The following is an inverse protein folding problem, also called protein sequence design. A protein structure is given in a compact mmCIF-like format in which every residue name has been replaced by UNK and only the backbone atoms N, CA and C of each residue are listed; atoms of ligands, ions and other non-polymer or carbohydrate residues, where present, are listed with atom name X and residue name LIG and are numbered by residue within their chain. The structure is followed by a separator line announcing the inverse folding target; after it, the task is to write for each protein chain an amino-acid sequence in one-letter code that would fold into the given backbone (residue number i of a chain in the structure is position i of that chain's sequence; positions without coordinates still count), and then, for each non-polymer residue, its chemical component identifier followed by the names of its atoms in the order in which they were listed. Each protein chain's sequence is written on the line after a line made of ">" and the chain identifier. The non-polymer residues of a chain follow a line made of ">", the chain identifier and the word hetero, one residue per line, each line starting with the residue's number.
data_IF_156324648912
#
_entry.id   IF_156324648912
#
_cell.length_a   1.000
_cell.length_b   1.000
_cell.length_c   1.000
_cell.angle_alpha   90.00
_cell.angle_beta   90.00
_cell.angle_gamma   90.00
#
_symmetry.space_group_name_H-M   'P 1'
#
loop_
_entity.id
_entity.type
_entity.pdbx_description
1 polymer ?
#
# COMPACT_ATOMS: atom_id res chain seq x y z
N UNK A 1 -0.71 11.65 30.00
CA UNK A 1 -0.72 12.01 28.81
C UNK A 1 0.23 10.84 28.24
N UNK A 2 0.05 9.92 27.02
CA UNK A 2 0.67 9.25 26.25
C UNK A 2 1.34 9.91 25.23
N UNK A 3 2.64 9.76 24.92
CA UNK A 3 3.73 10.11 24.12
C UNK A 3 4.00 9.48 22.99
N UNK A 4 3.38 9.58 21.74
CA UNK A 4 3.96 8.58 20.13
C UNK A 4 4.40 8.72 19.74
N UNK A 5 5.72 8.38 19.08
CA UNK A 5 6.22 8.43 17.68
C UNK A 5 5.63 7.34 16.78
N UNK A 6 5.18 7.76 15.36
CA UNK A 6 4.98 7.00 14.51
C UNK A 6 6.50 6.97 13.51
N UNK A 7 6.98 6.10 13.46
CA UNK A 7 7.93 6.31 12.30
C UNK A 7 6.99 5.75 10.52
N UNK A 8 7.13 6.99 9.68
CA UNK A 8 6.83 6.71 8.24
C UNK A 8 4.95 7.44 8.48
N UNK A 9 4.87 8.37 7.73
CA UNK A 9 3.88 8.94 7.27
C UNK A 9 3.24 8.55 6.28
N UNK A 10 2.54 6.85 5.57
CA UNK A 10 1.83 6.38 5.06
C UNK A 10 0.58 6.18 5.58
N UNK A 11 -0.15 5.37 4.97
CA UNK A 11 -1.08 5.05 5.29
C UNK A 11 -1.49 4.44 6.75
N UNK A 12 -0.82 3.52 6.63
CA UNK A 12 -0.59 2.82 8.02
C UNK A 12 -0.70 3.90 9.40
N UNK A 13 0.64 4.33 8.93
CA UNK A 13 1.18 5.51 9.89
C UNK A 13 0.14 6.80 10.42
N UNK A 14 -0.46 7.13 9.59
CA UNK A 14 -1.56 8.44 9.13
C UNK A 14 -2.55 8.09 10.17
N UNK A 15 -3.18 6.41 9.89
CA UNK A 15 -4.87 6.09 10.11
C UNK A 15 -4.27 5.99 11.42
N UNK A 16 -3.27 5.23 12.12
CA UNK A 16 -3.20 4.55 13.14
C UNK A 16 -2.91 6.44 14.25
N UNK A 17 -2.25 7.14 13.79
CA UNK A 17 -2.10 8.35 14.18
C UNK A 17 -3.60 9.16 14.73
N UNK A 18 -4.45 8.95 13.67
CA UNK A 18 -6.23 9.47 13.42
C UNK A 18 -6.28 9.07 14.42
N UNK A 19 -6.61 7.37 14.53
CA UNK A 19 -7.25 6.66 15.68
C UNK A 19 -7.52 6.58 16.91
N UNK A 20 -6.09 6.68 17.06
CA UNK A 20 -5.49 7.23 18.13
C UNK A 20 -5.57 8.45 18.97
N UNK A 21 -5.86 9.43 18.48
CA UNK A 21 -6.70 10.75 18.30
C UNK A 21 -7.79 10.73 18.52
N UNK A 22 -8.68 10.12 17.98
CA UNK A 22 -10.09 9.92 18.26
C UNK A 22 -10.48 9.15 19.33
N UNK A 23 -9.44 8.57 19.73
CA UNK A 23 -10.35 7.64 21.22
C UNK A 23 -9.47 8.58 22.38
N UNK A 24 -8.15 8.82 22.43
CA UNK A 24 -7.32 9.98 23.07
C UNK A 24 -6.93 11.18 22.41
N UNK A 25 -8.15 12.55 22.70
CA UNK A 25 -7.59 13.53 22.08
C UNK A 25 -6.52 14.14 22.77
N UNK A 26 -5.87 13.79 24.00
CA UNK A 26 -4.83 14.46 24.76
C UNK A 26 -3.78 14.19 24.76
N UNK A 27 -3.55 12.77 23.66
CA UNK A 27 -2.58 11.94 23.17
C UNK A 27 -1.41 13.26 22.16
N UNK A 28 -0.05 13.24 22.93
CA UNK A 28 0.75 13.84 21.94
C UNK A 28 1.45 12.58 20.69
N UNK A 29 1.20 12.98 19.74
CA UNK A 29 1.48 12.39 18.43
C UNK A 29 2.37 12.95 17.59
N UNK A 30 3.55 12.53 17.00
CA UNK A 30 4.34 12.85 16.56
C UNK A 30 4.70 11.96 15.17
N UNK A 31 4.34 12.40 14.23
CA UNK A 31 4.85 11.58 12.96
C UNK A 31 6.02 12.04 11.72
N UNK A 32 6.96 11.00 11.66
CA UNK A 32 7.85 11.64 11.26
C UNK A 32 8.50 10.67 9.38
N UNK A 33 8.17 11.37 8.36
CA UNK A 33 8.08 10.67 7.52
C UNK A 33 9.23 11.68 6.32
N UNK A 34 9.86 10.18 5.58
CA UNK A 34 11.59 10.57 5.10
C UNK A 34 11.23 11.90 4.09
N UNK A 35 9.87 11.15 3.40
CA UNK A 35 9.90 11.85 2.06
C UNK A 35 9.04 13.39 1.87
N UNK A 36 8.95 13.60 1.21
CA UNK A 36 8.02 14.90 1.12
C UNK A 36 6.35 14.42 1.12
N UNK A 37 5.64 15.63 1.81
CA UNK A 37 4.28 15.69 2.35
C UNK A 37 3.70 14.82 0.42
N UNK A 38 4.22 15.63 -0.89
CA UNK A 38 2.96 15.17 -1.69
C UNK A 38 4.06 13.71 -2.77
N UNK A 39 5.18 13.30 -1.94
CA UNK A 39 6.10 12.15 -2.81
C UNK A 39 5.06 11.07 -1.97
N UNK A 40 4.52 10.33 -3.73
CA UNK A 40 4.09 9.33 -3.35
C UNK A 40 4.42 8.14 -4.54
N UNK A 41 4.21 6.91 -4.46
CA UNK A 41 4.93 5.86 -5.52
C UNK A 41 4.00 4.85 -5.73
N UNK A 42 3.55 4.54 -6.49
CA UNK A 42 2.27 3.94 -7.31
C UNK A 42 1.00 4.63 -7.95
N UNK A 43 0.14 4.48 -8.14
CA UNK A 43 -1.34 4.84 -9.11
C UNK A 43 -2.46 4.79 -7.80
N UNK A 44 -3.71 4.01 -8.10
CA UNK A 44 -4.66 3.77 -6.84
C UNK A 44 -4.45 2.49 -6.55
N UNK A 45 -5.20 2.70 -5.15
CA UNK A 45 -5.43 1.35 -4.19
C UNK A 45 -7.14 1.34 -4.53
N UNK A 46 -6.95 -0.49 -4.02
CA UNK A 46 -8.41 -0.98 -4.55
C UNK A 46 -8.78 -1.20 -2.53
N UNK A 47 -10.28 -0.96 -2.68
CA UNK A 47 -10.64 -0.71 -1.23
C UNK A 47 -12.18 -1.94 -1.64
N UNK A 48 -12.37 -2.35 0.02
CA UNK A 48 -13.73 -3.08 -0.60
C UNK A 48 -14.87 -2.42 0.48
N UNK A 49 -16.14 -2.74 0.22
CA UNK A 49 -17.39 -2.09 1.07
C UNK A 49 -16.87 -2.36 2.18
N UNK A 50 -16.52 -3.64 2.69
CA UNK A 50 -16.68 -3.98 4.30
C UNK A 50 -15.05 -3.08 4.86
N UNK A 51 -14.36 -2.33 4.14
CA UNK A 51 -13.46 -1.82 4.37
C UNK A 51 -13.66 -0.36 4.81
N UNK A 52 -14.86 -0.02 3.86
CA UNK A 52 -15.46 1.31 4.03
C UNK A 52 -16.38 1.33 5.24
N UNK A 53 -17.00 0.20 5.70
CA UNK A 53 -17.93 0.24 6.94
C UNK A 53 -16.50 0.63 7.71
N UNK A 54 -15.62 -0.59 8.09
CA UNK A 54 -14.82 -0.37 9.41
C UNK A 54 -14.24 1.11 9.32
N UNK A 55 -13.59 1.86 8.04
CA UNK A 55 -13.22 2.88 8.49
C UNK A 55 -14.44 4.45 8.77
N UNK A 56 -15.63 3.78 8.12
CA UNK A 56 -16.56 4.62 8.67
C UNK A 56 -17.68 4.70 10.12
N UNK A 57 -16.75 3.22 10.85
CA UNK A 57 -17.13 3.09 12.63
C UNK A 57 -15.90 3.96 12.83
N UNK A 58 -14.94 3.57 12.61
CA UNK A 58 -13.71 4.33 12.95
C UNK A 58 -13.64 5.86 13.21
N UNK A 59 -13.80 6.44 12.24
CA UNK A 59 -13.41 7.76 11.80
C UNK A 59 -14.03 8.41 10.06
N UNK A 60 -15.78 8.55 10.55
CA UNK A 60 -16.94 8.71 9.52
C UNK A 60 -16.78 10.11 9.00
N UNK A 61 -15.56 10.76 9.40
CA UNK A 61 -15.39 12.28 8.97
C UNK A 61 -14.16 11.93 7.66
N UNK A 62 -13.17 11.13 8.10
CA UNK A 62 -12.38 11.01 6.80
C UNK A 62 -12.58 10.10 5.82
N UNK A 63 -13.62 8.79 6.17
CA UNK A 63 -14.61 8.11 5.19
C UNK A 63 -15.08 8.62 4.44
N UNK A 64 -15.85 9.45 4.95
CA UNK A 64 -17.07 10.38 4.34
C UNK A 64 -16.29 11.00 2.79
N UNK A 65 -14.97 11.76 3.01
CA UNK A 65 -14.16 12.20 1.84
C UNK A 65 -13.53 11.08 0.98
N UNK A 66 -12.89 9.96 1.74
CA UNK A 66 -12.40 9.20 1.49
C UNK A 66 -13.46 8.58 -0.25
N UNK A 67 -14.76 8.37 0.03
CA UNK A 67 -15.55 7.88 -0.13
C UNK A 67 -16.21 8.57 -1.25
N UNK A 68 -16.07 10.32 -1.24
CA UNK A 68 -16.60 11.30 -2.18
C UNK A 68 -15.54 11.09 -3.21
N UNK A 69 -14.41 10.33 -3.37
CA UNK A 69 -13.28 10.28 -4.68
C UNK A 69 -12.82 9.10 -5.17
N UNK A 70 -14.26 8.10 -4.62
CA UNK A 70 -14.38 6.90 -5.47
C UNK A 70 -14.27 6.64 -6.77
N UNK A 71 -13.83 6.17 -7.42
CA UNK A 71 -13.94 4.92 -8.05
C UNK A 71 -14.76 3.49 -8.39
N UNK A 72 -15.93 3.48 -8.31
CA UNK A 72 -16.86 2.14 -8.20
C UNK A 72 -17.22 1.17 -9.36
N UNK A 73 -17.00 0.14 -8.77
CA UNK A 73 -17.01 -1.19 -9.70
C UNK A 73 -17.40 -2.26 -9.38
N UNK A 74 -18.72 -3.32 -10.07
CA UNK A 74 -18.89 -4.37 -9.39
C UNK A 74 -18.37 -5.39 -10.21
N UNK A 75 -17.33 -5.21 -10.93
CA UNK A 75 -17.17 -6.45 -12.02
C UNK A 75 -15.75 -6.93 -12.16
N UNK A 76 -15.31 -7.82 -11.54
CA UNK A 76 -14.43 -8.54 -12.10
C UNK A 76 -14.20 -9.21 -13.67
N UNK A 77 -13.19 -8.19 -14.67
CA UNK A 77 -13.49 -8.79 -15.97
C UNK A 77 -12.16 -9.56 -16.47
N UNK A 78 -12.07 -10.88 -16.83
CA UNK A 78 -10.93 -11.85 -16.94
C UNK A 78 -11.03 -11.78 -18.94
N UNK A 79 -9.87 -11.53 -18.78
CA UNK A 79 -9.25 -11.83 -21.07
C UNK A 79 -8.79 -12.97 -21.05
N UNK A 80 -9.00 -13.80 -21.37
CA UNK A 80 -8.10 -15.13 -21.54
C UNK A 80 -8.44 -15.32 -23.39
N UNK A 81 -7.51 -15.82 -24.35
CA UNK A 81 -7.41 -16.31 -25.28
C UNK A 81 -8.69 -15.51 -26.01
N UNK A 82 -8.44 -14.17 -26.00
CA UNK A 82 -9.29 -13.85 -27.03
C UNK A 82 -10.80 -13.77 -26.54
N UNK A 83 -11.62 -14.37 -24.74
CA UNK A 83 -12.65 -14.74 -24.45
C UNK A 83 -12.34 -13.68 -23.47
N UNK A 84 -13.77 -13.02 -23.15
CA UNK A 84 -14.17 -11.80 -22.07
C UNK A 84 -15.13 -12.68 -20.59
N UNK A 85 -14.33 -13.36 -19.91
CA UNK A 85 -15.61 -13.63 -19.00
C UNK A 85 -15.63 -12.81 -17.71
N UNK A 86 -16.77 -12.22 -17.03
CA UNK A 86 -17.24 -11.55 -16.35
C UNK A 86 -17.78 -11.96 -15.19
N UNK A 87 -17.58 -11.57 -13.74
CA UNK A 87 -17.96 -12.32 -12.51
C UNK A 87 -19.03 -10.81 -12.02
N UNK A 88 -20.05 -10.68 -11.95
CA UNK A 88 -20.03 -9.34 -10.82
C UNK A 88 -20.90 -9.14 -9.26
N UNK A 89 -20.80 -8.69 -8.81
CA UNK A 89 -21.48 -8.56 -7.57
C UNK A 89 -20.39 -8.33 -6.39
N UNK A 90 -18.99 -7.94 -6.62
CA UNK A 90 -17.62 -7.62 -5.66
C UNK A 90 -17.33 -6.54 -4.98
N UNK A 91 -18.27 -5.06 -5.35
CA UNK A 91 -18.13 -4.17 -4.36
C UNK A 91 -17.06 -3.97 -4.58
N UNK A 92 -16.05 -3.30 -5.48
CA UNK A 92 -14.93 -2.54 -5.30
C UNK A 92 -14.62 -1.10 -5.67
N UNK A 93 -13.95 -0.45 -4.81
CA UNK A 93 -13.79 0.57 -5.43
C UNK A 93 -12.19 1.07 -5.47
N UNK A 94 -11.99 2.01 -5.78
CA UNK A 94 -10.43 2.45 -6.42
C UNK A 94 -10.31 3.94 -5.86
N UNK A 95 -9.30 4.64 -5.64
CA UNK A 95 -9.31 5.68 -5.45
C UNK A 95 -7.26 5.97 -5.42
N UNK A 96 -6.89 7.00 -6.24
CA UNK A 96 -5.47 7.44 -6.41
C UNK A 96 -4.50 7.85 -4.90
N UNK A 97 -3.50 7.05 -4.79
CA UNK A 97 -2.98 6.52 -3.50
C UNK A 97 -2.43 8.47 -2.72
N UNK A 98 -2.22 9.45 -4.03
CA UNK A 98 -1.76 10.79 -3.34
C UNK A 98 -2.97 11.32 -2.94
N UNK A 99 -4.56 11.18 -3.87
CA UNK A 99 -5.56 11.68 -2.84
C UNK A 99 -5.58 10.87 -1.42
N UNK A 100 -5.64 9.43 -1.43
CA UNK A 100 -6.02 9.23 0.05
C UNK A 100 -4.83 9.76 0.86
N UNK A 101 -3.92 9.42 0.73
CA UNK A 101 -2.19 9.96 1.86
C UNK A 101 -2.75 11.83 1.96
N UNK A 102 -3.27 12.55 1.10
CA UNK A 102 -3.77 13.91 1.69
C UNK A 102 -4.97 14.09 2.15
N UNK A 103 -5.63 13.02 2.19
CA UNK A 103 -7.11 13.03 3.06
C UNK A 103 -6.58 12.69 3.99
N UNK A 104 -6.26 11.83 4.69
CA UNK A 104 -5.24 11.48 6.05
C UNK A 104 -4.28 12.12 6.32
N UNK A 105 -3.39 13.04 5.76
CA UNK A 105 -2.82 13.77 5.94
C UNK A 105 -3.55 15.35 6.71
N UNK A 106 -4.22 15.60 6.38
CA UNK A 106 -5.51 16.77 6.71
C UNK A 106 -5.97 16.53 7.52
N UNK A 107 -6.44 15.34 8.00
CA UNK A 107 -7.15 14.45 8.56
C UNK A 107 -6.61 14.29 10.31
N UNK A 108 -5.17 14.23 10.22
CA UNK A 108 -4.54 14.26 11.05
C UNK A 108 -3.90 15.56 11.70
N UNK A 109 -3.62 16.82 10.63
CA UNK A 109 -3.89 17.66 11.13
C UNK A 109 -4.68 18.42 12.00
N UNK A 110 -5.49 18.17 11.09
CA UNK A 110 -6.88 19.08 12.33
C UNK A 110 -7.19 18.18 13.55
N UNK A 111 -6.75 17.00 13.31
CA UNK A 111 -6.61 16.31 15.04
C UNK A 111 -5.46 16.90 15.80
N UNK A 112 -4.91 17.60 15.18
CA UNK A 112 -3.83 17.96 16.41
C UNK A 112 -2.75 17.14 16.46
N UNK A 113 -2.20 16.11 15.39
CA UNK A 113 -1.11 15.56 15.26
C UNK A 113 -0.08 16.27 14.59
N UNK A 114 1.35 16.35 14.69
CA UNK A 114 2.35 17.11 14.80
C UNK A 114 3.31 16.13 13.31
N UNK A 115 3.19 16.51 12.37
CA UNK A 115 3.40 15.64 11.27
C UNK A 115 4.55 16.44 10.43
N UNK A 116 5.83 16.05 10.39
CA UNK A 116 7.35 16.26 10.10
C UNK A 116 7.51 15.47 9.28
N UNK A 117 7.52 15.69 8.06
CA UNK A 117 7.97 15.62 6.11
C UNK A 117 9.79 15.93 6.52
N UNK A 118 10.35 14.86 5.29
CA UNK A 118 11.27 15.62 4.56
C UNK A 118 12.43 15.44 5.83
N UNK A 119 11.64 14.47 7.42
CA UNK A 119 12.68 14.19 8.07
C UNK A 119 12.83 12.92 8.41
N UNK A 120 14.08 12.16 8.41
CA UNK A 120 14.41 10.29 8.34
C UNK A 120 14.60 10.26 9.82
N UNK A 121 14.16 9.13 10.07
CA UNK A 121 14.61 8.42 11.55
C UNK A 121 15.38 7.25 11.49
N UNK A 122 16.87 7.40 11.81
CA UNK A 122 18.17 6.70 11.37
C UNK A 122 18.09 5.46 12.58
N UNK A 123 17.77 5.40 13.60
CA UNK A 123 17.70 4.72 14.98
C UNK A 123 16.53 4.44 15.65
N UNK A 124 15.66 3.74 15.89
CA UNK A 124 14.23 3.53 16.66
C UNK A 124 14.56 3.47 17.88
N UNK A 125 15.57 2.89 18.03
CA UNK A 125 16.26 2.85 19.53
C UNK A 125 16.40 4.07 20.13
N UNK A 126 16.74 5.17 19.13
CA UNK A 126 17.31 6.39 20.18
C UNK A 126 16.57 7.12 20.86
N UNK A 127 14.89 6.78 20.27
CA UNK A 127 13.65 7.51 20.62
C UNK A 127 12.89 6.62 21.89
N UNK A 128 13.67 5.42 22.46
CA UNK A 128 12.85 4.04 23.42
C UNK A 128 12.69 5.21 24.59
N UNK A 129 13.75 6.08 25.02
CA UNK A 129 13.63 6.69 26.15
C UNK A 129 12.47 7.67 26.41
N UNK A 130 12.21 8.24 25.15
CA UNK A 130 11.61 9.27 25.28
C UNK A 130 10.20 9.86 24.72
N UNK A 131 9.57 8.08 24.38
CA UNK A 131 8.53 7.88 23.86
C UNK A 131 7.66 7.11 24.53
N UNK A 132 6.51 6.82 24.99
CA UNK A 132 5.46 5.59 25.92
C UNK A 132 5.85 4.76 24.43
N UNK A 133 5.46 4.93 23.38
CA UNK A 133 4.92 3.93 22.31
C UNK A 133 5.36 4.90 21.16
N UNK A 134 6.37 3.63 20.10
CA UNK A 134 7.52 4.14 18.99
C UNK A 134 6.44 2.87 18.06
N UNK A 135 5.82 3.24 17.05
CA UNK A 135 4.79 2.67 16.04
C UNK A 135 5.80 3.03 14.59
N UNK A 136 6.51 1.45 14.21
CA UNK A 136 6.87 1.47 12.69
C UNK A 136 6.12 1.46 11.70
N UNK A 137 5.84 2.06 10.94
CA UNK A 137 4.84 2.19 9.95
C UNK A 137 5.98 2.55 9.02
N UNK A 138 7.31 2.15 8.58
CA UNK A 138 8.51 2.65 7.94
C UNK A 138 7.87 1.54 6.54
N UNK A 139 7.13 0.75 6.42
CA UNK A 139 7.03 0.42 5.05
C UNK A 139 8.09 -0.84 4.61
N UNK A 140 7.57 -1.65 3.36
CA UNK A 140 8.23 -3.03 3.28
C UNK A 140 10.08 -2.89 3.67
N UNK A 141 10.62 -1.62 3.44
CA UNK A 141 11.82 -1.81 3.55
C UNK A 141 12.53 -0.74 4.98
N UNK A 142 11.35 -1.26 5.48
CA UNK A 142 11.58 -1.31 7.32
C UNK A 142 13.08 -1.22 7.70
N UNK A 143 13.43 -0.09 8.83
CA UNK A 143 14.62 -0.21 9.02
C UNK A 143 14.61 -0.54 10.92
N UNK A 144 13.29 -0.21 11.24
CA UNK A 144 13.23 -0.37 12.11
C UNK A 144 12.81 -1.98 12.61
N UNK A 145 12.43 -2.79 11.52
CA UNK A 145 12.76 -4.04 11.35
C UNK A 145 13.93 -4.73 11.10
N UNK A 146 14.48 -4.25 10.69
CA UNK A 146 16.28 -4.72 10.23
C UNK A 146 17.31 -4.53 11.72
N UNK A 147 16.34 -2.83 12.35
CA UNK A 147 17.48 -2.76 13.61
C UNK A 147 17.20 -3.40 14.71
N UNK A 148 16.04 -4.41 15.16
CA UNK A 148 15.83 -5.25 16.04
C UNK A 148 15.20 -6.48 15.20
N UNK A 149 15.82 -6.89 14.44
CA UNK A 149 15.73 -8.21 13.61
C UNK A 149 15.70 -9.44 14.59
N UNK A 150 16.46 -9.54 15.16
CA UNK A 150 16.21 -10.77 16.49
C UNK A 150 15.50 -10.87 17.18
N UNK A 151 14.35 -9.82 17.39
CA UNK A 151 13.50 -9.71 18.03
C UNK A 151 12.16 -10.29 17.54
N UNK A 152 12.11 -9.51 15.89
CA UNK A 152 11.25 -9.43 15.00
C UNK A 152 11.46 -10.95 14.28
N UNK A 153 12.14 -11.43 13.94
CA UNK A 153 12.41 -12.52 13.14
C UNK A 153 11.79 -12.19 11.71
N UNK A 154 12.14 -11.72 11.09
CA UNK A 154 11.72 -11.60 10.06
C UNK A 154 12.06 -12.59 9.09
N UNK A 155 10.14 -13.21 8.46
CA UNK A 155 10.75 -14.56 7.11
C UNK A 155 10.66 -13.47 6.25
N UNK A 156 12.08 -12.97 5.27
CA UNK A 156 11.78 -12.26 3.87
C UNK A 156 11.84 -13.39 2.63
N UNK A 157 11.30 -13.32 1.59
CA UNK A 157 10.75 -14.24 0.18
C UNK A 157 10.85 -13.61 -0.74
N UNK A 158 11.32 -13.59 -1.47
CA UNK A 158 11.27 -12.78 -2.67
C UNK A 158 10.27 -13.94 -3.99
N UNK A 159 9.26 -13.13 -4.22
CA UNK A 159 8.13 -14.48 -5.14
C UNK A 159 9.13 -14.27 -6.96
N UNK A 160 8.74 -15.26 -7.23
CA UNK A 160 9.60 -15.69 -8.60
C UNK A 160 8.98 -14.72 -9.81
N UNK A 161 7.65 -14.23 -9.59
CA UNK A 161 7.15 -12.68 -10.87
C UNK A 161 7.65 -11.77 -10.50
N UNK A 162 7.93 -11.26 -12.18
CA UNK A 162 8.48 -9.94 -12.04
C UNK A 162 7.41 -9.19 -12.51
N UNK A 163 7.38 -7.47 -11.96
CA UNK A 163 6.39 -6.67 -12.35
C UNK A 163 6.41 -5.62 -12.55
N UNK A 164 5.62 -4.28 -12.99
CA UNK A 164 6.07 -3.26 -13.04
C UNK A 164 4.29 -2.41 -13.13
N UNK A 165 4.58 -1.37 -11.91
CA UNK A 165 3.53 -0.73 -11.44
C UNK A 165 3.46 0.40 -12.91
N UNK A 166 2.29 0.34 -14.04
CA UNK A 166 2.01 1.23 -14.85
C UNK A 166 0.76 2.23 -14.23
N UNK A 167 0.36 3.28 -15.04
CA UNK A 167 -1.17 3.51 -15.25
C UNK A 167 -1.03 3.74 -16.66
N UNK A 168 -2.49 4.16 -16.98
CA UNK A 168 -2.95 4.17 -18.08
C UNK A 168 -4.18 5.14 -18.44
N UNK A 169 -5.24 5.87 -19.21
CA UNK A 169 -6.00 6.65 -19.22
C UNK A 169 -7.11 5.66 -20.14
N UNK A 170 -6.75 4.34 -20.41
CA UNK A 170 -7.85 3.59 -20.37
C UNK A 170 -8.95 3.12 -19.04
N UNK A 171 -9.79 2.72 -19.81
CA UNK A 171 -10.65 2.77 -18.33
C UNK A 171 -11.22 1.46 -17.97
N UNK A 172 -11.32 0.27 -18.94
CA UNK A 172 -11.73 -1.09 -18.67
C UNK A 172 -12.78 -1.19 -18.14
N UNK A 173 -14.16 -0.72 -18.78
CA UNK A 173 -15.51 -1.34 -18.89
C UNK A 173 -16.14 -1.19 -17.35
N UNK A 174 -15.63 -0.18 -16.14
CA UNK A 174 -15.94 -0.43 -14.83
C UNK A 174 -15.35 -1.67 -14.17
N UNK A 175 -14.24 -2.15 -14.33
CA UNK A 175 -14.12 -3.65 -13.94
C UNK A 175 -12.80 -3.88 -13.33
N UNK A 176 -12.44 -4.53 -12.29
CA UNK A 176 -11.38 -4.98 -12.09
C UNK A 176 -10.60 -6.30 -13.03
N UNK A 177 -9.80 -5.61 -13.99
CA UNK A 177 -9.93 -6.22 -15.24
C UNK A 177 -8.09 -6.95 -15.04
N UNK A 178 -8.33 -8.32 -15.32
CA UNK A 178 -7.11 -9.20 -15.68
C UNK A 178 -7.31 -9.63 -16.87
N UNK A 179 -5.71 -9.54 -17.50
CA UNK A 179 -5.70 -9.51 -19.02
C UNK A 179 -4.55 -10.65 -19.17
N UNK A 180 -4.52 -11.75 -19.90
CA UNK A 180 -3.28 -12.90 -19.71
C UNK A 180 -3.66 -12.43 -21.62
N UNK A 181 -1.79 -12.70 -21.69
CA UNK A 181 -1.73 -12.50 -23.28
C UNK A 181 -0.64 -13.79 -23.36
N UNK A 182 -1.02 -14.39 -24.01
CA UNK A 182 0.60 -15.73 -24.59
C UNK A 182 1.07 -15.29 -25.79
N UNK A 183 2.42 -15.37 -25.62
CA UNK A 183 3.35 -14.52 -26.67
C UNK A 183 4.27 -15.62 -26.93
N UNK A 184 4.99 -15.61 -27.98
CA UNK A 184 6.05 -17.00 -27.99
C UNK A 184 7.24 -17.12 -27.10
N UNK A 185 7.46 -15.34 -26.46
CA UNK A 185 8.27 -15.62 -25.23
C UNK A 185 7.65 -16.33 -23.77
N UNK A 186 6.35 -16.29 -23.93
CA UNK A 186 5.40 -16.45 -22.61
C UNK A 186 4.60 -16.48 -22.34
N UNK A 187 3.74 -16.57 -21.27
CA UNK A 187 3.03 -15.94 -20.60
C UNK A 187 3.40 -14.36 -19.72
N UNK A 188 2.68 -13.15 -19.98
CA UNK A 188 2.55 -12.34 -19.30
C UNK A 188 0.98 -11.81 -19.14
N UNK A 189 1.06 -10.97 -18.00
CA UNK A 189 -0.78 -10.65 -17.77
C UNK A 189 -0.38 -9.41 -17.19
N UNK A 190 -1.39 -8.80 -16.98
CA UNK A 190 -1.77 -7.61 -16.77
C UNK A 190 -3.21 -7.26 -16.07
N UNK A 191 -2.86 -6.59 -14.42
CA UNK A 191 -3.88 -6.28 -13.62
C UNK A 191 -4.17 -4.75 -14.18
N UNK A 192 -5.48 -4.25 -13.98
CA UNK A 192 -6.13 -2.84 -14.44
C UNK A 192 -7.10 -2.93 -13.59
N UNK A 193 -7.42 -1.57 -13.36
CA UNK A 193 -8.97 -1.39 -12.15
C UNK A 193 -8.46 0.58 -12.74
N UNK A 194 -9.50 1.50 -12.72
CA UNK A 194 -9.72 2.85 -12.51
C UNK A 194 -9.67 3.43 -11.67
N UNK A 195 -9.05 4.23 -11.35
CA UNK A 195 -8.98 5.30 -9.66
C UNK A 195 -9.54 6.52 -9.31
N UNK A 196 -9.71 7.05 -10.61
CA UNK A 196 -10.51 8.27 -10.77
C UNK A 196 -11.03 8.49 -12.13
N UNK A 197 -11.73 9.48 -12.31
CA UNK A 197 -12.11 9.93 -13.44
C UNK A 197 -11.32 9.83 -15.09
N UNK A 198 -10.13 10.18 -15.03
CA UNK A 198 -9.59 10.01 -16.38
C UNK A 198 -8.24 9.20 -16.37
N UNK A 199 -8.15 8.06 -14.88
CA UNK A 199 -6.46 7.33 -15.06
C UNK A 199 -7.12 5.34 -14.33
N UNK A 200 -6.44 5.02 -15.18
CA UNK A 200 -6.43 3.32 -14.28
C UNK A 200 -5.14 3.16 -13.76
N UNK A 201 -4.82 2.11 -13.18
CA UNK A 201 -3.51 1.49 -12.70
C UNK A 201 -3.36 0.31 -13.65
N UNK A 202 -2.51 -0.17 -14.03
CA UNK A 202 -2.24 -0.85 -14.81
C UNK A 202 -0.51 -1.79 -14.80
N UNK A 203 -0.75 -2.44 -13.94
CA UNK A 203 0.21 -3.83 -13.31
C UNK A 203 0.81 -5.17 -14.67
N UNK A 204 1.72 -4.70 -14.67
CA UNK A 204 1.91 -5.93 -15.70
C UNK A 204 3.40 -6.93 -14.95
N UNK A 205 2.57 -8.08 -14.87
CA UNK A 205 3.17 -9.43 -14.05
C UNK A 205 3.81 -10.09 -15.37
N UNK A 206 4.66 -10.90 -14.57
CA UNK A 206 5.48 -12.47 -16.16
C UNK A 206 6.64 -13.06 -14.92
N UNK A 207 6.47 -14.45 -15.39
CA UNK A 207 7.51 -14.84 -15.09
C UNK A 207 8.90 -14.66 -14.84
N UNK A 208 9.76 -15.03 -14.34
CA UNK A 208 11.01 -14.80 -14.49
C UNK A 208 11.74 -15.13 -16.01
N UNK A 209 11.32 -16.45 -16.58
CA UNK A 209 11.64 -16.85 -17.56
C UNK A 209 11.13 -15.85 -18.77
N UNK A 210 10.22 -15.58 -18.86
CA UNK A 210 9.86 -14.16 -19.50
C UNK A 210 9.56 -13.09 -19.48
N UNK A 211 10.44 -12.94 -18.31
CA UNK A 211 11.24 -11.66 -18.34
C UNK A 211 12.54 -11.80 -18.97
N UNK A 212 13.66 -12.82 -18.13
CA UNK A 212 14.58 -13.01 -19.18
C UNK A 212 14.62 -12.93 -20.58
N UNK A 213 13.88 -13.63 -21.31
CA UNK A 213 13.32 -13.87 -22.91
C UNK A 213 12.89 -12.70 -23.68
N UNK A 214 12.20 -11.27 -22.97
CA UNK A 214 12.35 -10.18 -23.28
C UNK A 214 13.12 -9.73 -23.12
N UNK A 215 14.19 -9.99 -22.17
CA UNK A 215 15.23 -8.99 -21.99
C UNK A 215 15.33 -7.91 -21.18
N UNK A 216 14.16 -7.85 -20.25
CA UNK A 216 13.74 -6.74 -19.46
C UNK A 216 14.74 -6.23 -18.56
N UNK A 217 16.00 -6.51 -18.37
CA UNK A 217 16.98 -6.67 -17.45
C UNK A 217 17.71 -5.45 -18.13
N UNK A 218 18.01 -5.49 -19.28
CA UNK A 218 18.46 -4.63 -20.08
C UNK A 218 18.02 -3.29 -20.81
N UNK A 219 16.82 -3.35 -20.25
CA UNK A 219 16.34 -2.26 -20.99
C UNK A 219 15.98 -0.87 -19.87
N UNK A 220 16.00 0.10 -20.55
CA UNK A 220 15.04 1.66 -19.55
C UNK A 220 13.29 1.54 -19.86
N UNK A 221 13.47 2.54 -18.83
CA UNK A 221 11.35 2.41 -18.61
C UNK A 221 10.40 2.29 -20.01
N UNK A 222 11.12 3.27 -21.06
CA UNK A 222 10.97 3.57 -21.77
C UNK A 222 10.72 2.51 -22.80
N UNK A 223 11.62 1.59 -23.55
CA UNK A 223 11.99 0.57 -24.21
C UNK A 223 10.89 -0.66 -23.44
N UNK A 224 10.47 -1.08 -21.75
CA UNK A 224 10.29 -2.06 -21.68
C UNK A 224 8.70 -1.30 -21.27
N UNK A 225 8.30 0.00 -21.31
CA UNK A 225 6.71 0.05 -21.39
C UNK A 225 6.23 0.27 -23.13
N UNK A 226 7.42 0.12 -24.15
CA UNK A 226 6.89 0.35 -25.29
C UNK A 226 6.20 -1.28 -25.60
N UNK A 227 7.26 -2.22 -25.38
CA UNK A 227 7.10 -3.54 -25.12
C UNK A 227 5.62 -4.31 -24.72
N UNK A 228 5.66 -3.57 -23.25
CA UNK A 228 4.45 -3.81 -22.28
C UNK A 228 3.42 -3.32 -23.86
N UNK A 229 3.05 -1.90 -24.18
CA UNK A 229 2.17 -1.02 -25.39
C UNK A 229 1.62 -2.35 -26.27
N UNK A 230 3.12 -3.08 -26.85
CA UNK A 230 2.85 -3.93 -28.35
C UNK A 230 1.53 -5.02 -27.88
N UNK A 231 2.53 -5.62 -26.70
CA UNK A 231 1.53 -6.48 -25.95
C UNK A 231 0.20 -6.58 -25.56
N UNK A 232 -0.47 -5.62 -25.06
CA UNK A 232 -1.59 -5.08 -24.67
C UNK A 232 -2.00 -4.22 -25.59
N UNK A 233 -1.86 -4.04 -27.05
CA UNK A 233 -2.38 -2.82 -27.77
C UNK A 233 -3.70 -3.32 -27.99
N UNK A 234 -4.57 -4.18 -28.09
CA UNK A 234 -5.75 -4.60 -28.10
C UNK A 234 -6.90 -4.24 -27.09
N UNK A 235 -6.18 -4.22 -25.89
CA UNK A 235 -6.65 -4.13 -24.59
C UNK A 235 -6.70 -2.44 -24.22
N UNK A 236 -5.40 -1.51 -24.60
CA UNK A 236 -5.10 -0.42 -24.78
C UNK A 236 -6.03 0.73 -25.15
N UNK A 237 -7.17 0.31 -26.18
CA UNK A 237 -7.54 1.39 -26.77
C UNK A 237 -6.97 2.40 -27.43
N UNK A 238 -5.76 2.19 -28.04
CA UNK A 238 -4.72 3.26 -28.29
C UNK A 238 -3.99 4.56 -27.57
N UNK A 239 -4.51 4.30 -26.31
CA UNK A 239 -4.20 4.38 -24.99
C UNK A 239 -2.38 4.17 -24.41
N UNK A 240 -1.58 5.36 -24.28
CA UNK A 240 -0.09 4.90 -23.95
C UNK A 240 -0.45 4.54 -22.14
N UNK A 241 0.66 3.59 -21.98
CA UNK A 241 1.30 3.64 -20.60
C UNK A 241 1.93 4.88 -19.92
N UNK A 242 1.72 4.57 -18.86
CA UNK A 242 2.49 6.24 -18.04
C UNK A 242 3.07 5.24 -16.80
N UNK A 243 4.16 5.52 -16.47
CA UNK A 243 5.13 5.56 -15.15
C UNK A 243 5.32 6.62 -14.50
N UNK A 244 5.61 6.13 -13.31
CA UNK A 244 5.78 7.54 -12.37
C UNK A 244 7.01 6.66 -11.19
N UNK A 245 7.61 5.68 -11.78
CA UNK A 245 8.71 5.50 -11.52
C UNK A 245 10.56 6.05 -11.16
N UNK A 246 10.36 7.45 -11.45
CA UNK A 246 11.72 7.88 -11.70
C UNK A 246 12.54 7.78 -10.70
N UNK A 247 12.47 7.44 -9.89
CA UNK A 247 13.16 6.82 -8.72
C UNK A 247 14.17 5.64 -8.43
N UNK A 248 13.28 4.88 -9.75
CA UNK A 248 13.62 3.58 -9.86
C UNK A 248 14.54 3.34 -11.02
N UNK A 249 16.03 2.45 -10.84
CA UNK A 249 16.52 2.39 -12.08
C UNK A 249 16.29 1.27 -13.13
N UNK A 250 17.10 1.46 -14.20
CA UNK A 250 16.69 0.51 -15.46
C UNK A 250 15.29 0.45 -15.76
N UNK A 251 14.54 -0.90 -15.89
CA UNK A 251 13.03 -0.84 -16.76
C UNK A 251 12.25 -0.84 -15.76
N UNK A 252 12.25 -0.14 -14.53
CA UNK A 252 11.63 -0.28 -13.43
C UNK A 252 10.97 -1.89 -12.95
N UNK A 253 11.00 -2.68 -13.67
CA UNK A 253 10.77 -4.25 -13.15
C UNK A 253 11.63 -4.33 -11.74
N UNK A 254 10.37 -4.88 -10.94
CA UNK A 254 11.08 -5.60 -9.60
C UNK A 254 10.54 -6.95 -9.43
N UNK A 255 10.92 -7.83 -8.30
CA UNK A 255 10.26 -9.02 -7.47
C UNK A 255 9.76 -8.43 -6.55
N UNK A 256 8.30 -9.16 -6.15
CA UNK A 256 7.90 -8.28 -4.45
C UNK A 256 7.97 -9.53 -3.45
N UNK A 257 8.88 -8.96 -2.44
CA UNK A 257 9.16 -9.32 -1.53
C UNK A 257 8.03 -9.91 -0.48
N UNK A 258 7.63 -10.69 -0.38
CA UNK A 258 6.83 -11.52 0.85
C UNK A 258 7.71 -11.35 2.43
N UNK A 259 6.87 -10.09 3.14
CA UNK A 259 7.74 -10.51 4.55
C UNK A 259 6.68 -10.64 5.32
N UNK A 260 7.02 -11.47 6.61
CA UNK A 260 5.93 -11.71 7.71
C UNK A 260 7.26 -11.75 8.81
N UNK A 261 6.96 -11.16 10.13
CA UNK A 261 7.73 -11.29 11.10
C UNK A 261 7.04 -12.43 12.55
N UNK A 262 7.79 -12.90 13.05
CA UNK A 262 7.59 -13.67 13.65
C UNK A 262 6.52 -12.98 15.02
N UNK A 263 7.43 -11.83 15.70
CA UNK A 263 7.00 -11.25 16.86
C UNK A 263 6.26 -9.95 15.93
N UNK A 264 5.82 -9.05 16.27
CA UNK A 264 5.46 -7.27 15.85
C UNK A 264 5.84 -6.58 16.86
N UNK A 265 6.27 -6.76 18.06
CA UNK A 265 6.66 -6.00 18.70
C UNK A 265 8.21 -6.08 19.73
N UNK A 266 8.44 -5.37 20.28
CA UNK A 266 9.89 -5.55 21.06
C UNK A 266 10.13 -4.38 22.30
N UNK A 267 9.47 -4.67 23.86
CA UNK A 267 9.79 -3.60 24.21
C UNK A 267 8.39 -2.54 24.01
N UNK A 268 8.54 -1.01 23.88
CA UNK A 268 7.99 -0.06 23.44
C UNK A 268 7.73 -0.19 21.94
N UNK A 269 8.57 -0.72 21.12
CA UNK A 269 8.70 -0.09 19.71
C UNK A 269 7.69 -1.65 19.17
N UNK A 270 6.33 -1.18 17.88
CA UNK A 270 5.49 -2.28 17.35
C UNK A 270 5.86 -1.86 16.01
N UNK A 271 5.83 -2.79 15.22
CA UNK A 271 5.58 -2.66 13.78
C UNK A 271 4.40 -2.73 13.24
N UNK A 272 3.98 -2.23 12.28
CA UNK A 272 2.38 -1.73 11.42
C UNK A 272 2.54 -1.78 10.03
N UNK A 273 1.63 -2.27 9.17
CA UNK A 273 1.22 -2.34 8.00
C UNK A 273 2.38 -3.83 7.24
N UNK A 274 2.82 -2.68 6.25
CA UNK A 274 4.10 -3.66 5.47
C UNK A 274 5.45 -3.60 6.23
N UNK A 275 5.46 -2.91 7.38
CA UNK A 275 6.74 -3.17 8.44
C UNK A 275 6.75 -4.36 9.30
N UNK A 276 5.62 -5.19 9.41
CA UNK A 276 5.07 -6.54 10.33
C UNK A 276 4.76 -7.82 9.44
N UNK A 277 4.27 -7.41 8.51
CA UNK A 277 3.81 -8.39 7.21
C UNK A 277 3.40 -7.74 5.89
N UNK A 278 3.63 -8.54 4.96
CA UNK A 278 2.78 -7.59 3.39
C UNK A 278 1.92 -8.73 2.73
N UNK A 279 1.03 -7.97 2.09
CA UNK A 279 0.13 -8.80 1.55
C UNK A 279 0.50 -9.21 0.13
N UNK A 280 0.17 -9.61 -1.05
CA UNK A 280 0.75 -9.60 -2.46
C UNK A 280 -0.67 -8.48 -3.01
N UNK A 281 0.03 -7.67 -4.23
CA UNK A 281 -0.39 -6.70 -4.37
C UNK A 281 -1.82 -6.80 -5.40
N UNK A 282 -1.51 -8.45 -6.18
CA UNK A 282 -2.70 -8.97 -6.70
C UNK A 282 -4.22 -9.45 -6.36
N UNK A 283 -4.18 -9.52 -4.57
CA UNK A 283 -5.11 -9.76 -4.28
C UNK A 283 -5.76 -8.38 -3.53
N UNK A 284 -5.36 -6.86 -4.09
CA UNK A 284 -5.65 -5.62 -3.85
C UNK A 284 -5.81 -5.04 -2.12
N UNK A 285 -5.11 -5.98 -1.23
CA UNK A 285 -5.44 -5.83 0.14
C UNK A 285 -4.53 -5.07 0.93
N UNK A 286 -3.37 -4.63 0.28
CA UNK A 286 -2.45 -4.24 1.05
C UNK A 286 -2.72 -2.84 2.26
N UNK A 287 -3.77 -2.03 1.58
CA UNK A 287 -4.00 -0.96 2.10
C UNK A 287 -4.90 -0.65 2.91
N UNK A 288 -6.24 -2.21 2.74
CA UNK A 288 -6.87 -2.35 3.10
C UNK A 288 -6.19 -2.60 5.02
N UNK A 289 -5.57 -3.85 4.76
CA UNK A 289 -4.71 -4.33 6.03
C UNK A 289 -3.85 -3.73 6.46
N UNK A 290 -3.95 -2.78 6.27
CA UNK A 290 -2.29 -1.43 6.93
C UNK A 290 -3.69 -0.85 7.65
N UNK A 291 -4.55 -0.10 6.75
CA UNK A 291 -6.24 0.57 7.93
C UNK A 291 -6.34 -0.03 8.65
N UNK A 292 -6.73 -1.08 8.47
CA UNK A 292 -7.10 -2.07 9.66
C UNK A 292 -6.59 -2.68 10.77
N UNK A 293 -5.03 -2.88 10.50
CA UNK A 293 -4.31 -3.14 11.35
C UNK A 293 -4.01 -1.55 12.35
N UNK A 294 -3.84 -0.52 11.72
CA UNK A 294 -3.64 0.72 12.08
C UNK A 294 -5.26 1.21 13.40
N UNK A 295 -6.56 0.73 12.85
CA UNK A 295 -7.26 0.69 14.23
C UNK A 295 -7.33 -0.49 15.08
N UNK A 296 -6.88 -1.75 14.64
CA UNK A 296 -6.83 -2.85 15.88
C UNK A 296 -5.63 -2.11 17.04
N UNK A 297 -4.60 -2.25 16.72
CA UNK A 297 -3.49 -1.00 17.46
C UNK A 297 -3.50 0.05 18.13
N UNK A 298 -4.72 0.75 17.53
CA UNK A 298 -5.37 2.20 18.23
C UNK A 298 -5.86 1.60 19.06
N UNK A 299 -6.78 0.59 19.06
CA UNK A 299 -7.72 0.53 19.91
C UNK A 299 -7.18 -0.63 21.07
N UNK A 300 -6.04 -0.94 21.06
CA UNK A 300 -5.55 -2.08 21.83
C UNK A 300 -4.54 -1.06 22.81
N UNK A 301 -3.97 -0.14 22.12
CA UNK A 301 -2.31 0.69 23.30
C UNK A 301 -3.92 1.46 23.87
N UNK A 302 -4.72 2.09 23.42
CA UNK A 302 -5.71 3.08 24.33
C UNK A 302 -6.60 2.28 25.25
N UNK A 303 -6.77 1.05 25.16
CA UNK A 303 -7.13 0.39 26.64
C UNK A 303 -6.43 0.59 27.98
N UNK A 304 -7.18 0.67 29.18
CA UNK A 304 -6.36 0.79 30.58
C UNK A 304 -5.69 -0.98 30.86
N UNK A 305 -4.96 -0.88 30.32
CA UNK A 305 -4.01 -2.84 30.00
C UNK A 305 -2.52 -2.07 30.03
N UNK A 306 -1.45 -3.13 30.78
CA UNK A 306 0.13 -3.05 30.35
C UNK A 306 -0.04 -2.99 28.79
N UNK A 307 1.42 -1.98 28.57
CA UNK A 307 1.61 -2.53 26.72
C UNK A 307 1.91 -3.61 26.35
N UNK A 308 2.65 -4.76 26.53
CA UNK A 308 2.90 -5.96 25.82
C UNK A 308 1.70 -6.65 26.10
N UNK A 309 0.66 -6.82 27.17
CA UNK A 309 -0.78 -7.26 26.67
C UNK A 309 -1.74 -6.55 25.33
N UNK A 310 -1.42 -4.82 25.24
CA UNK A 310 -1.92 -4.02 24.30
C UNK A 310 -1.28 -4.63 22.82
N UNK A 311 0.02 -5.34 22.73
CA UNK A 311 0.55 -5.70 21.92
C UNK A 311 0.58 -7.00 21.61
N UNK A 312 -0.12 -7.66 22.40
CA UNK A 312 -0.30 -9.31 22.19
C UNK A 312 -1.46 -9.74 21.61
N UNK A 313 -2.53 -8.31 21.87
CA UNK A 313 -3.77 -8.25 22.03
C UNK A 313 -3.74 -8.44 20.05
N UNK A 314 -2.91 -7.17 20.19
CA UNK A 314 -2.82 -6.37 18.40
C UNK A 314 -2.41 -7.57 17.29
N UNK A 315 -1.36 -8.41 18.10
CA UNK A 315 -0.47 -9.15 17.11
C UNK A 315 -1.59 -10.34 16.88
N UNK A 316 -2.50 -10.78 17.58
CA UNK A 316 -3.16 -12.09 17.70
C UNK A 316 -4.34 -11.99 16.50
#
# INVERSE_FOLDING_TARGET
>A
MKKVLVIGGGPAGLYFAISVKLREPQANITVIERNKADDTFGWGVVLSDETLENLTQNDPVSAAEIRSHFAYWDDIALHHKGQKLVSSGHGFCGIGRKRLLSILQNRARDLGVDLQFGSDVAAASSYMADYDVIVAADGLNSRTRTEFSESFKPDTDLRACQFVWLGTRQKFDDAFTFIFEQTEKGWIWAHAYQFDDDTATFIVECSQSTYDAYGFANLDQHQSIAICEEIFANHLDGHALMTNANHIRGSAWIQFPRVLCETWYHENVVLLGDASATAHFSIGSGTKLALESAISLAENITQDQPLDVAFDSYQS
#
